data_IF_704928036359
#
_entry.id   IF_704928036359
#
_cell.length_a   1.000
_cell.length_b   1.000
_cell.length_c   1.000
_cell.angle_alpha   90.00
_cell.angle_beta   90.00
_cell.angle_gamma   90.00
#
_symmetry.space_group_name_H-M   'P 1'
#
loop_
_entity.id
_entity.type
_entity.pdbx_description
1 polymer ?
#
# COMPACT_ATOMS: atom_id res chain seq x y z
N UNK A 1 -23.05 -9.03 -32.76
CA UNK A 1 -22.57 -10.23 -32.49
C UNK A 1 -23.10 -11.61 -33.45
N UNK A 2 -24.88 -11.70 -33.69
CA UNK A 2 -25.32 -12.85 -33.90
C UNK A 2 -25.61 -12.98 -35.57
N UNK A 3 -24.99 -11.85 -36.12
CA UNK A 3 -25.34 -11.67 -37.46
C UNK A 3 -24.62 -13.09 -38.35
N UNK A 4 -23.19 -13.51 -37.92
CA UNK A 4 -22.63 -14.27 -38.66
C UNK A 4 -23.19 -15.87 -38.31
N UNK A 5 -23.77 -16.07 -37.21
CA UNK A 5 -24.41 -17.24 -37.23
C UNK A 5 -25.62 -17.58 -37.79
N UNK A 6 -26.42 -16.54 -38.03
CA UNK A 6 -27.45 -16.56 -38.78
C UNK A 6 -26.88 -16.83 -40.33
N UNK A 7 -26.21 -16.35 -40.63
CA UNK A 7 -25.27 -16.89 -41.86
C UNK A 7 -24.84 -18.33 -42.36
N UNK A 8 -24.12 -18.52 -41.67
CA UNK A 8 -23.46 -20.06 -41.61
C UNK A 8 -24.65 -20.84 -41.05
N UNK A 9 -25.83 -20.52 -40.54
CA UNK A 9 -27.01 -21.38 -40.68
C UNK A 9 -27.70 -21.36 -41.86
N UNK A 10 -27.89 -20.24 -42.99
CA UNK A 10 -28.69 -20.79 -44.09
C UNK A 10 -27.31 -21.13 -45.07
N UNK A 11 -26.38 -21.13 -44.92
CA UNK A 11 -25.38 -22.03 -46.53
C UNK A 11 -25.69 -23.73 -46.38
N UNK A 12 -26.09 -24.34 -45.07
CA UNK A 12 -25.84 -25.29 -45.09
C UNK A 12 -27.70 -26.30 -45.36
N UNK A 13 -28.01 -25.01 -45.45
CA UNK A 13 -29.28 -25.54 -46.06
C UNK A 13 -30.11 -26.09 -47.15
N UNK A 14 -29.12 -25.93 -48.65
CA UNK A 14 -29.19 -26.04 -49.41
C UNK A 14 -29.03 -27.16 -50.24
N UNK A 15 -28.36 -28.26 -49.17
CA UNK A 15 -27.75 -29.53 -49.97
C UNK A 15 -28.67 -30.87 -49.25
N UNK A 16 -29.84 -31.53 -49.47
CA UNK A 16 -30.25 -32.57 -48.66
C UNK A 16 -31.83 -32.19 -49.70
N UNK A 17 -31.80 -32.90 -50.45
CA UNK A 17 -33.55 -33.48 -51.11
C UNK A 17 -33.17 -35.31 -51.25
N UNK A 18 -33.81 -35.41 -50.13
CA UNK A 18 -33.92 -36.67 -49.55
C UNK A 18 -35.21 -37.05 -49.15
N UNK A 19 -36.18 -38.29 -49.21
CA UNK A 19 -37.16 -38.40 -48.83
C UNK A 19 -36.80 -39.16 -47.68
N UNK A 20 -36.90 -38.50 -46.36
CA UNK A 20 -36.74 -39.50 -44.75
C UNK A 20 -37.92 -39.27 -43.84
N UNK A 21 -38.81 -40.25 -44.19
CA UNK A 21 -39.78 -40.51 -42.90
C UNK A 21 -38.70 -41.11 -41.45
N UNK A 22 -38.20 -40.44 -41.31
CA UNK A 22 -37.35 -40.39 -39.69
C UNK A 22 -37.74 -39.23 -39.00
N UNK A 23 -38.24 -38.77 -37.75
CA UNK A 23 -38.57 -37.58 -36.92
C UNK A 23 -36.87 -37.28 -37.11
N UNK A 24 -36.59 -36.62 -37.65
CA UNK A 24 -35.04 -36.79 -37.58
C UNK A 24 -34.80 -35.48 -36.48
N UNK A 25 -34.22 -36.11 -35.62
CA UNK A 25 -33.08 -35.40 -34.05
C UNK A 25 -32.57 -34.53 -34.94
N UNK A 26 -32.81 -33.37 -35.06
CA UNK A 26 -32.30 -31.69 -35.68
C UNK A 26 -30.70 -31.89 -34.65
N UNK A 27 -29.75 -31.90 -35.31
CA UNK A 27 -28.40 -31.49 -34.05
C UNK A 27 -27.55 -30.47 -35.22
N UNK A 28 -26.66 -29.69 -34.87
CA UNK A 28 -25.86 -28.69 -34.89
C UNK A 28 -24.44 -28.74 -34.32
N UNK A 29 -23.42 -28.84 -34.86
CA UNK A 29 -22.34 -28.43 -34.26
C UNK A 29 -21.86 -27.10 -34.37
N UNK A 30 -21.29 -26.85 -33.39
CA UNK A 30 -20.73 -25.16 -32.70
C UNK A 30 -19.37 -25.23 -32.58
N UNK A 31 -18.88 -24.53 -33.23
CA UNK A 31 -17.13 -24.82 -32.73
C UNK A 31 -17.18 -23.22 -31.59
N UNK A 32 -16.28 -23.95 -31.22
CA UNK A 32 -15.68 -22.21 -30.18
C UNK A 32 -16.73 -22.14 -29.16
N UNK A 33 -17.46 -22.64 -28.53
CA UNK A 33 -18.72 -22.35 -28.16
C UNK A 33 -18.27 -21.32 -26.68
N UNK A 34 -17.90 -22.82 -25.78
CA UNK A 34 -17.87 -22.37 -24.39
C UNK A 34 -16.01 -22.37 -24.01
N UNK A 35 -15.81 -21.49 -22.99
CA UNK A 35 -14.45 -21.62 -22.54
C UNK A 35 -13.85 -22.21 -21.61
N UNK A 36 -12.84 -23.19 -21.74
CA UNK A 36 -12.68 -24.35 -20.86
C UNK A 36 -11.98 -23.57 -19.81
N UNK A 37 -10.75 -22.54 -20.25
CA UNK A 37 -10.71 -22.22 -18.08
C UNK A 37 -11.40 -20.59 -18.26
N UNK A 38 -11.76 -20.21 -17.18
CA UNK A 38 -12.20 -19.17 -16.41
C UNK A 38 -11.06 -18.15 -15.19
N UNK A 39 -10.74 -16.96 -15.77
CA UNK A 39 -9.97 -16.26 -14.76
C UNK A 39 -11.33 -15.64 -13.83
N UNK A 40 -11.32 -16.25 -13.14
CA UNK A 40 -12.11 -14.96 -11.94
C UNK A 40 -11.03 -14.00 -10.81
N UNK A 41 -10.83 -13.10 -10.83
CA UNK A 41 -10.12 -11.71 -10.08
C UNK A 41 -10.76 -10.97 -9.46
N UNK A 42 -10.15 -9.22 -9.70
CA UNK A 42 -10.64 -8.47 -9.30
C UNK A 42 -11.97 -7.60 -10.42
N UNK A 43 -11.48 -8.02 -11.52
CA UNK A 43 -12.83 -7.54 -12.05
C UNK A 43 -14.30 -8.02 -11.75
N UNK A 44 -15.14 -7.68 -11.68
CA UNK A 44 -16.52 -8.45 -11.58
C UNK A 44 -17.25 -9.12 -12.54
N UNK A 45 -16.33 -9.31 -13.69
CA UNK A 45 -16.33 -10.29 -14.95
C UNK A 45 -15.89 -11.35 -14.97
N UNK A 46 -16.18 -12.65 -15.05
CA UNK A 46 -15.04 -13.83 -15.61
C UNK A 46 -14.32 -13.55 -16.78
N UNK A 47 -13.33 -13.67 -16.88
CA UNK A 47 -12.60 -13.17 -18.55
C UNK A 47 -11.99 -14.85 -18.72
N UNK A 48 -12.15 -15.50 -19.86
CA UNK A 48 -11.77 -16.56 -20.59
C UNK A 48 -9.98 -16.50 -20.48
N UNK A 49 -9.01 -17.14 -20.19
CA UNK A 49 -7.85 -17.45 -19.78
C UNK A 49 -7.10 -18.01 -20.80
N UNK A 50 -6.13 -17.19 -21.75
CA UNK A 50 -5.74 -17.74 -22.92
C UNK A 50 -4.71 -18.71 -22.07
N UNK A 51 -4.72 -19.65 -22.59
CA UNK A 51 -3.74 -21.21 -21.93
C UNK A 51 -2.51 -21.46 -23.22
N UNK A 52 -3.33 -20.81 -24.50
CA UNK A 52 -2.50 -21.55 -25.72
C UNK A 52 -0.76 -21.21 -25.84
N UNK A 53 -0.09 -20.71 -24.92
CA UNK A 53 1.54 -20.48 -24.70
C UNK A 53 1.65 -21.59 -23.82
N UNK A 54 0.82 -22.39 -22.73
CA UNK A 54 1.44 -23.26 -21.37
C UNK A 54 1.17 -24.82 -22.12
N UNK A 55 -0.79 -24.65 -22.71
CA UNK A 55 -0.69 -25.86 -23.19
C UNK A 55 -0.98 -25.64 -24.79
N UNK A 56 0.48 -26.21 -25.45
CA UNK A 56 0.08 -26.09 -26.81
C UNK A 56 -0.52 -27.26 -27.73
N UNK A 57 -1.00 -27.47 -26.82
CA UNK A 57 -1.86 -28.62 -27.15
C UNK A 57 -3.74 -29.00 -26.68
N UNK A 58 -3.66 -28.09 -26.10
CA UNK A 58 -5.19 -27.71 -25.54
C UNK A 58 -5.66 -26.42 -26.63
N UNK A 59 -7.45 -26.27 -26.54
CA UNK A 59 -8.21 -25.48 -27.54
C UNK A 59 -8.69 -24.78 -26.12
N UNK A 60 -8.33 -23.53 -26.48
CA UNK A 60 -8.66 -22.66 -25.62
C UNK A 60 -10.75 -22.72 -24.98
N UNK A 61 -11.38 -23.37 -25.98
CA UNK A 61 -12.68 -23.14 -26.51
C UNK A 61 -13.49 -24.68 -26.41
N UNK A 62 -14.17 -24.95 -26.16
CA UNK A 62 -14.83 -26.28 -26.06
C UNK A 62 -16.09 -25.97 -27.38
N UNK A 63 -15.92 -27.42 -28.42
CA UNK A 63 -16.71 -26.96 -29.15
C UNK A 63 -17.76 -28.40 -28.34
N UNK A 64 -18.98 -27.57 -29.09
CA UNK A 64 -20.40 -28.68 -28.62
C UNK A 64 -21.72 -28.87 -29.89
N UNK A 65 -22.15 -29.89 -29.88
CA UNK A 65 -23.22 -30.81 -30.40
C UNK A 65 -24.36 -30.18 -29.52
N UNK A 66 -25.18 -29.47 -30.51
CA UNK A 66 -26.26 -29.35 -29.92
C UNK A 66 -27.71 -29.80 -30.72
N UNK A 67 -28.64 -30.60 -29.72
CA UNK A 67 -29.70 -31.43 -30.34
C UNK A 67 -30.98 -30.87 -29.99
N UNK A 68 -31.60 -30.54 -30.54
CA UNK A 68 -33.34 -30.10 -30.13
C UNK A 68 -33.69 -31.41 -29.83
N UNK A 69 -34.76 -31.73 -28.65
CA UNK A 69 -35.18 -33.27 -28.74
C UNK A 69 -36.64 -32.53 -28.03
N UNK A 70 -37.78 -33.49 -28.53
CA UNK A 70 -39.11 -33.18 -28.12
C UNK A 70 -39.31 -34.28 -27.29
N UNK A 71 -40.27 -33.26 -26.09
CA UNK A 71 -40.52 -34.49 -24.55
C UNK A 71 -41.70 -35.00 -25.12
N UNK A 72 -41.86 -35.67 -24.26
CA UNK A 72 -42.95 -36.83 -23.99
C UNK A 72 -44.29 -36.64 -24.69
N UNK A 73 -45.15 -35.22 -24.78
CA UNK A 73 -46.02 -34.57 -24.91
C UNK A 73 -46.31 -34.17 -26.28
N UNK A 74 -44.90 -33.76 -27.28
CA UNK A 74 -44.23 -33.35 -28.57
C UNK A 74 -44.70 -32.08 -28.66
N UNK A 75 -44.96 -31.29 -27.68
CA UNK A 75 -45.68 -30.04 -27.07
C UNK A 75 -44.44 -29.12 -26.33
N UNK A 76 -43.58 -30.40 -25.82
CA UNK A 76 -42.76 -29.14 -25.11
C UNK A 76 -40.79 -30.05 -25.67
N UNK A 77 -40.37 -28.61 -26.15
CA UNK A 77 -39.01 -28.05 -27.07
C UNK A 77 -38.20 -28.08 -25.74
N UNK A 78 -36.64 -29.34 -25.75
CA UNK A 78 -35.67 -29.21 -24.71
C UNK A 78 -34.23 -29.01 -25.88
N UNK A 79 -33.10 -28.20 -25.27
CA UNK A 79 -32.16 -28.45 -25.89
C UNK A 79 -31.15 -29.42 -25.35
N UNK A 80 -30.12 -30.20 -25.70
CA UNK A 80 -29.37 -30.99 -25.07
C UNK A 80 -28.03 -31.16 -25.61
N UNK A 81 -26.71 -30.06 -25.01
CA UNK A 81 -25.66 -30.16 -25.62
C UNK A 81 -24.46 -31.74 -25.54
N UNK A 82 -23.72 -31.84 -26.16
CA UNK A 82 -22.42 -32.93 -26.10
C UNK A 82 -21.55 -31.89 -26.79
N UNK A 83 -20.70 -32.12 -25.81
CA UNK A 83 -18.59 -31.37 -25.96
C UNK A 83 -18.23 -32.41 -26.93
N UNK A 84 -17.22 -31.82 -27.87
CA UNK A 84 -16.72 -33.03 -28.56
C UNK A 84 -15.41 -33.89 -27.86
N UNK A 85 -15.51 -35.40 -28.33
CA UNK A 85 -14.52 -36.32 -27.40
C UNK A 85 -13.36 -35.81 -27.17
N UNK A 86 -13.00 -35.06 -28.70
CA UNK A 86 -11.54 -34.50 -27.95
C UNK A 86 -11.06 -33.17 -27.53
N UNK A 87 -12.04 -33.10 -26.69
CA UNK A 87 -12.15 -31.37 -25.63
C UNK A 87 -12.56 -32.05 -24.48
N UNK A 88 -13.13 -33.33 -24.24
CA UNK A 88 -13.22 -34.08 -23.13
C UNK A 88 -11.88 -34.83 -22.31
N UNK A 89 -10.59 -34.33 -23.29
CA UNK A 89 -9.39 -35.84 -22.66
C UNK A 89 -8.99 -35.25 -21.54
N UNK A 90 -7.97 -35.53 -20.64
CA UNK A 90 -6.85 -35.49 -19.48
C UNK A 90 -7.55 -34.85 -18.90
N UNK A 91 -7.55 -33.14 -18.67
CA UNK A 91 -7.97 -32.63 -17.41
C UNK A 91 -9.24 -32.48 -17.07
N UNK A 92 -10.24 -32.61 -18.32
CA UNK A 92 -11.45 -32.15 -18.81
C UNK A 92 -12.31 -33.26 -18.88
N UNK A 93 -11.69 -34.94 -18.02
CA UNK A 93 -12.31 -36.38 -18.02
C UNK A 93 -13.52 -35.93 -16.26
N UNK A 94 -14.56 -36.36 -16.75
CA UNK A 94 -15.50 -36.37 -15.80
C UNK A 94 -15.02 -37.52 -14.60
N UNK A 95 -14.61 -37.46 -13.51
CA UNK A 95 -14.47 -38.45 -12.69
C UNK A 95 -15.59 -39.48 -12.15
N UNK A 96 -16.46 -39.20 -12.68
CA UNK A 96 -17.83 -39.72 -12.26
C UNK A 96 -18.31 -40.73 -13.83
N UNK A 97 -17.97 -42.20 -13.42
CA UNK A 97 -17.82 -43.08 -14.55
C UNK A 97 -19.50 -42.68 -15.22
N UNK A 98 -20.19 -42.10 -15.26
CA UNK A 98 -21.89 -42.04 -15.54
C UNK A 98 -22.06 -41.42 -17.02
N UNK A 99 -21.09 -40.32 -16.63
CA UNK A 99 -22.00 -39.01 -17.30
C UNK A 99 -20.71 -38.91 -18.57
N UNK A 100 -21.29 -39.22 -19.45
CA UNK A 100 -20.59 -38.80 -21.54
C UNK A 100 -21.58 -37.21 -21.82
N UNK A 101 -21.89 -36.46 -20.63
CA UNK A 101 -22.57 -35.46 -20.77
C UNK A 101 -22.07 -34.11 -20.10
N UNK A 102 -21.19 -34.78 -18.78
CA UNK A 102 -20.80 -33.42 -18.09
C UNK A 102 -19.93 -32.48 -18.92
N UNK A 103 -20.43 -31.20 -18.50
CA UNK A 103 -19.23 -30.45 -18.72
C UNK A 103 -18.33 -29.71 -18.10
N UNK A 104 -16.83 -30.14 -18.26
CA UNK A 104 -15.96 -29.75 -17.00
C UNK A 104 -15.23 -28.31 -17.33
N UNK A 105 -15.40 -27.26 -16.38
CA UNK A 105 -14.85 -25.89 -16.66
C UNK A 105 -13.82 -25.64 -15.46
N UNK A 106 -12.73 -25.35 -15.60
CA UNK A 106 -11.59 -25.06 -14.33
C UNK A 106 -11.62 -23.32 -14.32
N UNK A 107 -12.10 -23.34 -13.28
CA UNK A 107 -12.51 -21.81 -12.78
C UNK A 107 -10.58 -21.48 -11.87
N UNK A 108 -9.88 -20.68 -12.58
CA UNK A 108 -9.09 -19.74 -11.71
C UNK A 108 -9.57 -18.98 -11.04
N UNK A 109 -9.57 -18.98 -9.63
CA UNK A 109 -9.70 -17.72 -8.88
C UNK A 109 -8.85 -16.97 -8.00
N UNK A 110 -8.03 -15.76 -8.47
CA UNK A 110 -7.42 -14.96 -7.86
C UNK A 110 -7.63 -14.48 -6.36
N UNK A 111 -6.64 -14.73 -5.80
CA UNK A 111 -6.80 -13.55 -4.19
C UNK A 111 -6.93 -12.62 -4.32
N UNK A 112 -7.71 -12.00 -4.34
CA UNK A 112 -8.09 -10.65 -3.92
C UNK A 112 -7.95 -9.82 -3.23
N UNK A 113 -7.07 -8.82 -3.05
CA UNK A 113 -6.62 -7.94 -1.89
C UNK A 113 -7.81 -6.79 -1.93
N UNK A 114 -8.81 -6.86 -0.45
CA UNK A 114 -9.73 -5.86 -0.89
C UNK A 114 -9.30 -4.40 -0.83
N UNK A 115 -10.01 -3.68 -1.90
CA UNK A 115 -9.73 -2.13 -2.60
C UNK A 115 -9.41 -1.30 -1.90
N UNK A 116 -10.14 -1.58 -0.33
CA UNK A 116 -9.94 -0.65 1.09
C UNK A 116 -8.24 -0.63 1.21
N UNK A 117 -7.67 -1.74 1.39
CA UNK A 117 -6.15 -2.31 1.88
C UNK A 117 -5.76 -1.58 0.77
N UNK A 118 -5.25 -1.25 -0.66
CA UNK A 118 -4.92 -0.50 -1.32
C UNK A 118 -4.65 0.57 -1.51
N UNK A 119 -6.22 1.29 -1.10
CA UNK A 119 -6.36 2.67 -1.19
C UNK A 119 -5.66 3.52 0.34
N UNK A 120 -5.97 2.55 1.84
CA UNK A 120 -5.66 2.76 2.73
C UNK A 120 -4.18 3.05 2.47
N UNK A 121 -3.27 1.76 1.89
CA UNK A 121 -1.99 1.83 2.61
C UNK A 121 -1.49 3.32 1.85
N UNK A 122 -1.67 3.31 0.40
CA UNK A 122 -1.14 4.30 -0.32
C UNK A 122 -1.50 5.85 0.58
N UNK A 123 -2.58 6.11 1.37
CA UNK A 123 -2.89 7.00 2.10
C UNK A 123 -1.91 6.78 3.30
N UNK A 124 -1.50 6.24 3.86
CA UNK A 124 -0.86 5.75 5.00
C UNK A 124 1.00 6.26 4.78
N UNK A 125 1.31 5.61 3.64
CA UNK A 125 2.58 6.04 3.27
C UNK A 125 2.74 7.74 3.20
N UNK A 126 2.12 8.12 2.16
CA UNK A 126 1.42 9.84 2.32
C UNK A 126 1.73 10.47 3.42
N UNK A 127 0.44 10.00 4.48
CA UNK A 127 -0.06 10.42 5.47
C UNK A 127 2.08 10.31 6.37
N UNK A 128 2.54 9.19 6.56
CA UNK A 128 3.69 9.13 7.10
C UNK A 128 4.61 9.67 6.98
N UNK A 129 4.96 10.05 5.37
CA UNK A 129 5.62 11.23 5.47
C UNK A 129 5.65 12.83 5.54
N UNK A 130 4.41 13.23 5.47
CA UNK A 130 4.11 14.33 5.78
C UNK A 130 4.34 14.41 7.21
N UNK A 131 4.30 13.25 8.20
CA UNK A 131 4.12 13.77 10.07
C UNK A 131 5.99 13.72 9.71
N UNK A 132 7.09 12.63 8.99
CA UNK A 132 8.17 12.88 9.25
C UNK A 132 8.82 14.07 9.18
N UNK A 133 8.32 15.27 7.91
CA UNK A 133 8.56 16.20 7.83
C UNK A 133 8.71 17.51 8.19
N UNK A 134 7.18 17.28 8.70
CA UNK A 134 6.82 18.33 10.00
C UNK A 134 7.22 18.17 11.37
N UNK A 135 7.99 16.84 11.69
CA UNK A 135 8.38 16.67 12.93
C UNK A 135 9.79 17.37 12.49
N UNK A 136 10.42 16.78 11.25
CA UNK A 136 11.87 17.30 11.19
C UNK A 136 11.67 19.11 11.02
N UNK A 137 11.29 19.82 10.24
CA UNK A 137 10.60 20.81 10.25
C UNK A 137 10.46 21.54 11.76
N UNK A 138 9.58 21.25 12.59
CA UNK A 138 9.54 21.59 13.64
C UNK A 138 10.96 21.25 14.54
N UNK A 139 11.74 20.34 14.93
CA UNK A 139 13.06 20.00 15.21
C UNK A 139 13.72 21.47 14.92
N UNK A 140 13.89 21.49 13.54
CA UNK A 140 15.48 22.70 12.98
C UNK A 140 14.51 23.79 13.06
N UNK A 141 13.40 24.50 13.54
CA UNK A 141 12.61 25.84 13.97
C UNK A 141 13.18 25.75 15.40
N UNK A 142 13.26 24.87 16.09
CA UNK A 142 13.50 24.25 17.87
C UNK A 142 15.14 24.43 17.94
N UNK A 143 15.73 24.02 17.03
CA UNK A 143 16.96 24.20 17.28
C UNK A 143 17.83 25.70 17.15
N UNK A 144 17.30 26.34 15.58
CA UNK A 144 17.43 27.91 15.63
C UNK A 144 16.43 28.87 16.45
N UNK A 145 15.69 28.43 16.91
CA UNK A 145 14.78 29.78 17.60
C UNK A 145 15.53 29.67 19.37
N UNK A 146 15.12 31.25 19.45
CA UNK A 146 15.82 31.44 20.80
C UNK A 146 17.36 32.04 20.55
N UNK A 147 17.90 31.61 19.77
CA UNK A 147 19.43 31.51 20.07
C UNK A 147 19.91 32.82 20.38
N UNK A 148 19.41 34.14 19.73
CA UNK A 148 19.35 35.59 20.56
C UNK A 148 19.21 36.08 21.39
N UNK A 149 17.74 34.87 22.39
CA UNK A 149 17.88 34.97 24.01
C UNK A 149 18.65 34.38 24.84
N UNK A 150 19.78 33.62 24.55
CA UNK A 150 21.14 33.12 25.01
C UNK A 150 22.71 33.73 24.73
N UNK A 151 21.97 34.64 23.75
CA UNK A 151 23.50 35.48 23.76
C UNK A 151 24.21 35.70 24.76
N UNK A 152 23.20 36.63 25.91
CA UNK A 152 23.84 37.81 26.84
C UNK A 152 24.70 35.98 27.88
N UNK A 153 24.23 34.80 27.55
CA UNK A 153 24.75 34.32 28.88
C UNK A 153 26.18 33.10 28.02
N UNK A 154 26.23 33.65 26.23
CA UNK A 154 26.97 32.71 25.72
C UNK A 154 28.21 33.53 25.45
N UNK A 155 27.65 34.71 24.92
CA UNK A 155 29.13 35.69 25.12
C UNK A 155 29.46 36.74 26.35
N UNK A 156 29.46 35.98 27.31
CA UNK A 156 29.91 36.22 28.84
C UNK A 156 31.48 36.83 29.24
N UNK A 157 32.19 37.42 28.90
CA UNK A 157 33.67 37.87 29.14
C UNK A 157 34.31 36.28 30.24
N UNK A 158 35.49 35.95 29.63
CA UNK A 158 36.03 35.05 30.40
C UNK A 158 36.68 35.32 31.81
N UNK A 159 36.35 36.57 32.53
CA UNK A 159 36.60 36.81 33.72
C UNK A 159 35.39 37.14 34.99
N UNK A 160 34.43 37.49 34.18
CA UNK A 160 33.18 37.22 34.23
C UNK A 160 32.43 35.57 34.96
N UNK A 161 32.85 34.50 33.64
CA UNK A 161 32.25 33.49 33.68
C UNK A 161 33.67 32.73 35.43
N UNK A 162 34.51 33.06 35.29
CA UNK A 162 35.70 32.71 36.72
C UNK A 162 34.98 33.03 37.69
N UNK A 163 34.46 34.49 37.71
CA UNK A 163 33.99 34.60 39.05
C UNK A 163 32.57 34.09 39.44
N UNK A 164 31.71 33.72 38.55
CA UNK A 164 30.35 32.91 38.54
C UNK A 164 30.98 31.37 38.73
N UNK A 165 31.86 30.66 38.71
CA UNK A 165 32.23 29.67 38.22
C UNK A 165 32.61 29.78 40.07
N UNK A 166 33.38 30.44 40.72
CA UNK A 166 34.20 30.54 41.70
C UNK A 166 32.99 30.37 43.36
N UNK A 167 31.64 31.28 43.06
CA UNK A 167 30.71 31.17 43.26
C UNK A 167 29.83 29.74 43.82
N UNK A 168 30.12 28.93 42.30
CA UNK A 168 29.41 27.71 42.15
C UNK A 168 30.39 26.62 43.13
N UNK A 169 31.65 27.14 43.29
CA UNK A 169 32.32 26.45 43.90
C UNK A 169 32.92 26.65 45.57
N UNK A 170 32.03 28.02 45.69
CA UNK A 170 31.94 28.32 47.24
C UNK A 170 30.91 27.75 47.18
N UNK A 171 29.73 27.21 46.71
CA UNK A 171 27.80 26.37 46.96
C UNK A 171 28.55 25.20 47.45
N UNK A 172 29.56 24.63 46.44
CA UNK A 172 29.80 23.14 46.66
C UNK A 172 30.77 22.94 48.19
N UNK A 173 31.43 23.73 48.28
CA UNK A 173 32.41 23.87 49.62
C UNK A 173 31.34 24.13 51.02
N UNK A 174 30.81 25.01 50.53
CA UNK A 174 29.25 25.51 51.72
C UNK A 174 28.78 23.87 52.25
N UNK A 175 28.35 23.36 50.89
CA UNK A 175 27.67 22.03 50.77
C UNK A 175 28.76 20.87 51.98
N UNK A 176 29.72 20.77 51.44
CA UNK A 176 30.69 19.58 51.95
C UNK A 176 30.86 19.86 53.77
N UNK A 177 31.02 21.48 54.13
CA UNK A 177 31.52 22.08 55.20
C UNK A 177 30.06 21.65 56.35
N UNK A 178 28.36 21.52 55.68
CA UNK A 178 27.18 21.73 55.94
C UNK A 178 27.01 23.56 56.82
N UNK A 179 27.37 24.13 56.33
CA UNK A 179 27.09 25.46 56.54
C UNK A 179 26.36 26.11 55.90
N UNK A 180 24.70 25.85 55.92
CA UNK A 180 23.63 26.10 55.35
C UNK A 180 23.44 27.99 55.13
N UNK A 181 24.37 28.62 56.46
CA UNK A 181 24.28 30.10 56.21
C UNK A 181 24.81 30.55 54.67
N UNK A 182 26.32 30.03 55.49
CA UNK A 182 26.96 30.29 53.62
C UNK A 182 26.19 29.92 52.68
N UNK A 183 26.18 29.07 52.63
CA UNK A 183 25.66 28.26 51.47
C UNK A 183 24.11 29.20 50.98
N UNK A 184 23.30 28.95 51.70
CA UNK A 184 22.29 30.25 51.17
C UNK A 184 22.39 31.47 50.71
N UNK A 185 23.61 32.19 51.19
CA UNK A 185 24.18 33.64 50.60
C UNK A 185 24.67 33.66 49.80
N UNK A 186 25.44 32.48 49.16
CA UNK A 186 25.96 32.45 47.94
C UNK A 186 24.99 31.92 46.74
N UNK A 187 24.07 30.66 47.23
CA UNK A 187 23.36 31.29 46.27
C UNK A 187 21.91 32.38 46.31
N UNK A 188 21.64 32.84 47.18
CA UNK A 188 21.26 34.09 46.90
C UNK A 188 21.66 34.93 45.85
N UNK A 189 22.62 35.20 46.27
CA UNK A 189 23.75 35.91 45.36
C UNK A 189 23.93 35.50 43.90
N UNK A 190 24.40 33.89 43.62
CA UNK A 190 24.08 33.78 41.97
C UNK A 190 22.56 33.78 41.10
N UNK A 191 21.38 33.82 42.24
CA UNK A 191 20.15 33.62 41.49
C UNK A 191 20.02 35.52 41.03
N UNK A 192 20.33 36.40 42.10
CA UNK A 192 20.42 38.01 42.38
C UNK A 192 21.34 38.17 40.55
N UNK A 193 22.38 37.29 40.32
CA UNK A 193 22.79 37.97 39.53
C UNK A 193 22.06 37.97 38.06
N UNK A 194 22.20 36.63 38.13
CA UNK A 194 20.85 35.73 36.56
C UNK A 194 19.23 36.42 36.59
N UNK A 195 19.17 37.27 37.72
CA UNK A 195 17.75 37.56 37.42
C UNK A 195 18.24 39.13 37.07
N UNK A 196 19.17 40.03 37.08
CA UNK A 196 19.40 40.79 36.72
C UNK A 196 20.54 41.04 35.33
N UNK A 197 20.32 41.21 34.70
CA UNK A 197 20.84 41.22 33.01
C UNK A 197 21.57 42.48 32.88
N UNK A 198 21.10 43.67 33.41
CA UNK A 198 21.54 44.61 33.87
C UNK A 198 22.73 44.97 34.59
N UNK A 199 23.19 43.94 35.78
CA UNK A 199 24.36 44.00 36.83
C UNK A 199 24.78 42.82 35.89
N UNK A 200 24.42 41.90 35.06
CA UNK A 200 25.90 40.85 34.59
C UNK A 200 26.57 41.29 33.60
N UNK A 201 25.44 42.43 32.63
CA UNK A 201 26.38 43.22 31.48
C UNK A 201 26.94 44.25 31.90
N UNK A 202 26.91 44.79 33.09
CA UNK A 202 27.76 46.07 33.71
C UNK A 202 28.85 45.09 34.10
N UNK A 203 28.72 44.55 34.86
CA UNK A 203 30.16 43.42 35.55
C UNK A 203 31.23 43.09 34.49
N UNK A 204 30.64 42.24 33.20
CA UNK A 204 30.94 41.69 31.54
C UNK A 204 31.91 43.03 31.39
N UNK A 205 31.20 44.74 31.26
CA UNK A 205 31.77 45.38 30.52
C UNK A 205 32.85 46.12 31.17
N UNK A 206 32.94 45.61 32.14
CA UNK A 206 34.09 46.55 33.36
C UNK A 206 35.20 45.83 33.20
N UNK A 207 35.02 44.15 33.49
CA UNK A 207 36.37 43.37 33.05
C UNK A 207 36.90 43.54 31.46
N UNK A 208 36.08 43.63 30.72
CA UNK A 208 36.88 43.70 29.19
C UNK A 208 37.28 45.60 29.07
N UNK A 209 37.30 46.80 30.11
CA UNK A 209 37.95 47.46 29.75
C UNK A 209 38.86 47.54 31.00
N UNK A 210 39.35 46.70 32.08
CA UNK A 210 40.41 46.69 32.55
C UNK A 210 41.15 45.97 32.03
N UNK A 211 40.96 44.73 31.00
CA UNK A 211 41.61 44.01 30.27
C UNK A 211 42.47 44.91 29.14
N UNK A 212 41.90 45.74 28.37
CA UNK A 212 41.94 46.48 27.74
C UNK A 212 42.98 47.37 28.30
N UNK A 213 42.95 47.88 29.25
CA UNK A 213 43.98 48.84 29.97
C UNK A 213 45.31 48.00 29.89
N UNK A 214 44.95 46.98 30.86
CA UNK A 214 45.95 45.60 31.05
C UNK A 214 47.01 45.61 29.74
N UNK A 215 46.25 44.97 28.82
CA UNK A 215 47.07 45.07 27.58
C UNK A 215 47.86 46.45 26.85
N UNK A 216 47.43 47.00 27.45
CA UNK A 216 47.77 48.44 27.10
C UNK A 216 48.91 49.06 27.60
N UNK A 217 49.19 48.47 29.18
CA UNK A 217 49.83 48.93 29.70
C UNK A 217 51.31 48.20 29.76
N UNK A 218 51.44 46.78 28.82
CA UNK A 218 52.23 45.82 28.83
C UNK A 218 52.88 46.41 27.55
#
# INVERSE_FOLDING_TARGET
MLQPIIDALNEHQGEAIGNVTDHAKSTILIENLLPKFLKLGDSQLAQPLDVIPLLSNLSTFASAKLSLNHGLNDTSLYWTYQVLASDRDGIFKSTTNQDDHNLVLIVYNEQVIGSLFGTALQLSVVGLYATIVIAIGRFLRLAFDRISQRVIYEEMDPETTEQLFEICEGIYIAQLEGDLVKEKRLYDLLIRMYRSPETLIKINRQARAELHERIKSE
#
